data_IF_579747745977
#
_entry.id   IF_579747745977
#
_cell.length_a   1.000
_cell.length_b   1.000
_cell.length_c   1.000
_cell.angle_alpha   90.00
_cell.angle_beta   90.00
_cell.angle_gamma   90.00
#
_symmetry.space_group_name_H-M   'P 1'
#
loop_
_entity.id
_entity.type
_entity.pdbx_description
1 polymer ?
#
# COMPACT_ATOMS: atom_id res chain seq x y z
N UNK A 1 -71.33 -87.78 15.25
CA UNK A 1 -71.32 -87.58 16.71
C UNK A 1 -70.54 -87.32 17.27
N UNK A 2 -70.53 -86.31 18.12
CA UNK A 2 -69.58 -85.36 18.56
C UNK A 2 -68.81 -83.95 17.74
N UNK A 3 -69.97 -82.95 18.67
CA UNK A 3 -69.64 -81.77 17.92
C UNK A 3 -68.21 -81.16 18.47
N UNK A 4 -67.76 -80.42 18.09
CA UNK A 4 -66.65 -79.08 18.17
C UNK A 4 -67.60 -78.02 18.13
N UNK A 5 -67.57 -77.26 18.81
CA UNK A 5 -67.96 -76.22 19.56
C UNK A 5 -67.15 -74.94 19.08
N UNK A 6 -67.87 -73.48 18.10
CA UNK A 6 -67.58 -72.60 17.99
C UNK A 6 -67.32 -71.67 19.45
N UNK A 7 -65.81 -71.22 19.92
CA UNK A 7 -65.58 -70.25 20.38
C UNK A 7 -65.16 -69.04 19.06
N UNK A 8 -66.34 -68.09 18.76
CA UNK A 8 -66.10 -67.03 18.60
C UNK A 8 -65.84 -65.91 19.22
N UNK A 9 -64.91 -65.55 19.69
CA UNK A 9 -64.86 -64.29 20.15
C UNK A 9 -64.49 -62.88 19.26
N UNK A 10 -65.33 -62.51 18.82
CA UNK A 10 -65.34 -61.46 18.19
C UNK A 10 -65.36 -60.32 18.69
N UNK A 11 -63.90 -59.11 18.74
CA UNK A 11 -63.95 -58.00 19.56
C UNK A 11 -63.40 -57.50 17.97
N UNK A 12 -63.42 -56.89 17.23
CA UNK A 12 -63.03 -55.66 16.53
C UNK A 12 -62.90 -54.35 16.90
N UNK A 13 -61.98 -54.08 17.54
CA UNK A 13 -61.52 -52.31 17.95
C UNK A 13 -60.61 -52.19 16.31
N UNK A 14 -61.53 -51.63 15.58
CA UNK A 14 -60.74 -50.43 14.08
C UNK A 14 -59.94 -49.65 14.69
N UNK A 15 -58.44 -50.33 15.21
CA UNK A 15 -57.18 -49.74 15.09
C UNK A 15 -56.95 -49.14 13.40
N UNK A 16 -56.82 -48.09 13.08
CA UNK A 16 -56.78 -47.89 11.57
C UNK A 16 -55.60 -48.27 11.09
N UNK A 17 -56.30 -49.54 9.84
CA UNK A 17 -55.27 -50.28 9.53
C UNK A 17 -54.47 -49.01 8.04
N UNK A 18 -53.03 -48.71 8.79
CA UNK A 18 -52.49 -47.64 7.79
C UNK A 18 -52.18 -47.87 6.19
N UNK A 19 -52.63 -49.36 5.96
CA UNK A 19 -52.52 -49.56 4.35
C UNK A 19 -53.61 -49.85 3.72
N UNK A 20 -54.75 -49.75 4.65
CA UNK A 20 -55.90 -50.30 3.69
C UNK A 20 -56.44 -48.33 3.06
N UNK A 21 -55.90 -47.71 2.73
CA UNK A 21 -56.15 -46.25 2.51
C UNK A 21 -55.12 -46.06 1.49
N UNK A 22 -53.96 -46.71 1.03
CA UNK A 22 -53.50 -46.75 -0.07
C UNK A 22 -53.87 -47.40 -1.32
N UNK A 23 -53.93 -46.56 -2.57
CA UNK A 23 -53.93 -47.17 -3.67
C UNK A 23 -52.70 -48.28 -4.15
N UNK A 24 -52.69 -49.19 -4.82
CA UNK A 24 -51.65 -50.25 -5.02
C UNK A 24 -50.18 -49.72 -5.24
N UNK A 25 -50.68 -48.60 -6.28
CA UNK A 25 -49.14 -47.59 -6.49
C UNK A 25 -48.33 -46.99 -5.59
N UNK A 26 -49.59 -46.19 -4.43
CA UNK A 26 -48.66 -46.02 -3.50
C UNK A 26 -47.89 -47.27 -2.67
N UNK A 27 -48.51 -48.26 -2.72
CA UNK A 27 -48.63 -49.03 -1.74
C UNK A 27 -47.34 -49.85 -2.46
N UNK A 28 -46.89 -49.46 -3.35
CA UNK A 28 -45.55 -50.12 -4.50
C UNK A 28 -44.55 -49.15 -4.05
N UNK A 29 -44.59 -47.74 -4.34
CA UNK A 29 -43.95 -47.00 -3.99
C UNK A 29 -43.59 -46.67 -2.64
N UNK A 30 -43.98 -47.42 -1.61
CA UNK A 30 -43.76 -47.26 -0.01
C UNK A 30 -43.22 -48.61 0.22
N UNK A 31 -43.26 -49.44 -0.51
CA UNK A 31 -42.08 -50.63 -0.65
C UNK A 31 -41.00 -50.05 -1.22
N UNK A 32 -40.93 -49.67 -2.07
CA UNK A 32 -39.79 -49.03 -2.91
C UNK A 32 -38.73 -48.46 -1.66
N UNK A 33 -39.54 -47.66 -1.60
CA UNK A 33 -39.02 -46.61 -0.14
C UNK A 33 -38.52 -47.29 0.84
N UNK A 34 -39.45 -48.03 1.31
CA UNK A 34 -38.97 -48.78 2.87
C UNK A 34 -37.54 -50.14 2.40
N UNK A 35 -37.29 -50.44 1.42
CA UNK A 35 -36.26 -51.09 0.50
C UNK A 35 -34.94 -50.50 0.65
N UNK A 36 -35.29 -49.14 -0.22
CA UNK A 36 -34.36 -48.23 0.49
C UNK A 36 -33.62 -47.75 1.37
N UNK A 37 -34.43 -47.14 2.32
CA UNK A 37 -34.28 -46.93 3.60
C UNK A 37 -33.43 -48.59 4.53
N UNK A 38 -34.03 -49.77 4.36
CA UNK A 38 -33.27 -50.84 4.90
C UNK A 38 -32.20 -50.65 4.33
N UNK A 39 -31.46 -50.78 3.27
CA UNK A 39 -30.39 -50.85 2.32
C UNK A 39 -29.53 -49.94 3.09
N UNK A 40 -30.18 -48.54 3.20
CA UNK A 40 -28.92 -47.84 4.09
C UNK A 40 -28.68 -48.10 5.47
N UNK A 41 -29.96 -48.68 6.13
CA UNK A 41 -29.79 -49.14 7.30
C UNK A 41 -28.30 -50.45 7.77
N UNK A 42 -28.79 -51.76 6.49
CA UNK A 42 -28.04 -52.76 6.00
C UNK A 42 -26.04 -51.61 5.85
N UNK A 43 -26.20 -51.21 4.93
CA UNK A 43 -24.81 -50.26 4.98
C UNK A 43 -24.32 -49.78 6.00
N UNK A 44 -24.87 -49.14 6.34
CA UNK A 44 -24.52 -48.45 7.94
C UNK A 44 -24.36 -49.52 9.15
N UNK A 45 -24.98 -50.58 9.05
CA UNK A 45 -25.06 -51.72 9.98
C UNK A 45 -23.31 -52.09 9.41
N UNK A 46 -23.27 -52.62 8.52
CA UNK A 46 -21.94 -53.35 8.29
C UNK A 46 -20.28 -52.20 8.37
N UNK A 47 -21.20 -50.83 8.11
CA UNK A 47 -19.85 -50.15 8.78
C UNK A 47 -19.68 -49.97 9.72
N UNK A 48 -20.55 -50.09 10.66
CA UNK A 48 -20.10 -49.97 12.31
C UNK A 48 -19.51 -51.16 12.95
N UNK A 49 -19.79 -52.46 12.17
CA UNK A 49 -19.64 -53.87 12.59
C UNK A 49 -18.00 -53.97 12.06
N UNK A 50 -17.85 -53.30 10.72
CA UNK A 50 -16.22 -53.64 10.51
C UNK A 50 -15.53 -52.34 11.48
N UNK A 51 -16.10 -51.56 11.69
CA UNK A 51 -15.31 -50.60 12.69
C UNK A 51 -15.01 -50.99 14.19
N UNK A 52 -16.36 -51.99 14.53
CA UNK A 52 -15.92 -52.56 15.58
C UNK A 52 -15.16 -53.47 15.49
N UNK A 53 -15.15 -54.14 14.90
CA UNK A 53 -14.33 -55.31 14.75
C UNK A 53 -12.61 -55.10 14.69
N UNK A 54 -12.39 -53.63 14.75
CA UNK A 54 -11.03 -53.11 14.40
C UNK A 54 -10.83 -52.58 15.80
N UNK A 55 -11.55 -52.19 16.31
CA UNK A 55 -11.74 -51.17 17.54
C UNK A 55 -11.59 -52.31 18.44
N UNK A 56 -12.44 -52.88 18.79
CA UNK A 56 -12.85 -54.32 20.15
C UNK A 56 -12.91 -55.65 19.34
N UNK A 57 -11.64 -56.32 18.99
CA UNK A 57 -11.73 -57.86 18.81
C UNK A 57 -12.01 -58.72 19.63
N UNK A 58 -12.32 -58.53 20.72
CA UNK A 58 -12.60 -59.10 22.01
C UNK A 58 -13.91 -58.88 22.42
N UNK A 59 -15.11 -58.07 21.84
CA UNK A 59 -16.23 -58.02 21.97
C UNK A 59 -17.50 -58.80 20.93
N UNK A 60 -16.83 -59.00 19.72
CA UNK A 60 -17.17 -59.68 18.44
C UNK A 60 -16.82 -61.28 18.81
N UNK A 61 -15.56 -61.41 19.10
CA UNK A 61 -15.65 -63.12 19.83
C UNK A 61 -16.30 -63.34 20.42
N UNK A 62 -16.62 -62.82 21.76
CA UNK A 62 -17.50 -63.28 22.60
C UNK A 62 -19.20 -63.70 22.19
N UNK A 63 -19.78 -62.39 21.19
CA UNK A 63 -21.19 -62.84 21.06
C UNK A 63 -21.29 -63.97 20.06
N UNK A 64 -20.23 -64.70 19.73
CA UNK A 64 -19.93 -65.72 18.30
C UNK A 64 -20.26 -67.32 19.03
N UNK A 65 -19.55 -67.37 20.44
CA UNK A 65 -19.26 -68.05 21.54
C UNK A 65 -20.63 -68.82 22.00
N UNK A 66 -21.56 -68.27 22.28
CA UNK A 66 -22.88 -68.49 23.02
C UNK A 66 -23.74 -69.59 22.84
N UNK A 67 -23.77 -70.03 22.00
CA UNK A 67 -24.20 -71.66 20.80
C UNK A 67 -23.44 -72.72 21.14
N UNK A 68 -23.07 -73.38 22.14
CA UNK A 68 -23.00 -74.77 21.94
C UNK A 68 -22.90 -75.24 23.48
N UNK A 69 -23.65 -76.27 23.60
CA UNK A 69 -23.60 -77.24 25.29
C UNK A 69 -22.83 -77.32 26.11
N UNK A 70 -22.92 -77.95 27.35
CA UNK A 70 -21.72 -77.93 28.05
C UNK A 70 -21.58 -79.87 28.05
N UNK A 71 -20.04 -80.23 28.00
CA UNK A 71 -19.32 -81.15 28.13
C UNK A 71 -18.21 -81.28 29.58
N UNK A 72 -17.91 -82.02 30.16
CA UNK A 72 -17.01 -81.65 30.65
C UNK A 72 -15.42 -81.83 30.72
N UNK A 73 -14.27 -81.43 31.28
CA UNK A 73 -13.23 -81.94 31.50
C UNK A 73 -11.75 -81.25 31.69
N UNK A 74 -11.38 -80.86 32.92
CA UNK A 74 -10.10 -80.99 33.84
C UNK A 74 -9.09 -80.50 32.81
N UNK A 75 -8.30 -79.25 33.46
CA UNK A 75 -6.95 -78.96 34.00
C UNK A 75 -5.95 -77.47 34.18
N UNK A 76 -6.57 -77.39 35.51
CA UNK A 76 -5.29 -77.33 35.68
C UNK A 76 -4.33 -76.12 35.72
N UNK A 77 -4.36 -75.08 35.65
CA UNK A 77 -3.13 -74.36 36.89
C UNK A 77 -3.26 -72.96 37.05
N UNK A 78 -3.00 -72.55 38.34
CA UNK A 78 -2.92 -70.74 39.00
C UNK A 78 -2.76 -69.80 38.61
N UNK A 79 -3.55 -69.10 38.20
CA UNK A 79 -2.97 -67.59 38.46
C UNK A 79 -4.31 -66.71 39.73
N UNK A 80 -3.29 -65.99 40.36
CA UNK A 80 -4.18 -65.32 41.65
C UNK A 80 -5.40 -64.20 41.23
N UNK A 81 -6.27 -64.54 41.36
CA UNK A 81 -7.55 -63.14 41.24
C UNK A 81 -7.50 -62.40 42.30
N UNK A 82 -6.93 -61.48 42.00
CA UNK A 82 -7.66 -59.97 42.81
C UNK A 82 -9.25 -59.88 43.32
N UNK A 83 -9.59 -60.17 43.93
CA UNK A 83 -11.30 -59.73 44.47
C UNK A 83 -11.86 -58.23 44.45
N UNK A 84 -11.52 -57.76 43.39
CA UNK A 84 -12.38 -56.36 43.64
C UNK A 84 -13.97 -56.48 43.51
N UNK A 85 -14.74 -56.18 44.59
CA UNK A 85 -15.87 -56.73 44.90
C UNK A 85 -16.61 -55.48 43.72
N UNK A 86 -17.47 -56.05 43.11
CA UNK A 86 -18.43 -55.14 42.20
C UNK A 86 -19.53 -55.41 43.41
N UNK A 87 -19.84 -53.73 43.20
CA UNK A 87 -21.03 -53.46 44.22
C UNK A 87 -22.28 -52.81 43.27
N UNK A 88 -23.20 -53.95 42.77
CA UNK A 88 -24.81 -54.03 42.10
C UNK A 88 -24.84 -52.76 42.73
N UNK A 89 -25.36 -51.58 41.52
CA UNK A 89 -25.84 -50.28 41.79
C UNK A 89 -26.72 -50.32 40.28
N UNK A 90 -27.98 -51.21 40.68
CA UNK A 90 -29.29 -50.15 39.39
C UNK A 90 -29.83 -50.51 38.58
N UNK A 91 -30.81 -51.68 38.37
CA UNK A 91 -31.64 -51.98 37.67
C UNK A 91 -31.92 -50.27 37.12
N UNK A 92 -31.91 -49.74 36.00
CA UNK A 92 -32.51 -48.50 35.63
C UNK A 92 -31.85 -48.08 33.94
N UNK A 93 -32.68 -48.08 33.12
CA UNK A 93 -32.52 -47.86 31.79
C UNK A 93 -31.77 -48.21 31.10
N UNK A 94 -31.74 -49.20 30.19
CA UNK A 94 -31.38 -50.13 29.02
C UNK A 94 -32.31 -49.08 27.88
N UNK A 95 -32.40 -47.30 28.01
CA UNK A 95 -32.28 -46.75 27.08
C UNK A 95 -31.15 -47.12 26.10
N UNK A 96 -30.81 -47.79 25.00
CA UNK A 96 -29.92 -48.09 23.81
C UNK A 96 -29.46 -46.76 24.23
N UNK A 97 -28.30 -46.53 24.35
CA UNK A 97 -27.07 -44.97 23.76
C UNK A 97 -27.33 -45.45 21.93
N UNK A 98 -28.20 -44.83 21.92
CA UNK A 98 -28.26 -44.61 20.54
C UNK A 98 -26.70 -43.94 20.19
N UNK A 99 -25.76 -44.04 19.50
CA UNK A 99 -24.96 -42.74 18.76
C UNK A 99 -25.39 -41.45 18.52
N UNK A 100 -25.09 -40.83 18.86
CA UNK A 100 -25.21 -39.07 18.40
C UNK A 100 -24.77 -39.41 17.06
N UNK A 101 -25.92 -38.56 16.31
CA UNK A 101 -25.64 -38.21 14.88
C UNK A 101 -24.02 -38.16 14.43
N UNK A 102 -23.50 -36.89 15.53
CA UNK A 102 -22.13 -36.58 14.88
C UNK A 102 -20.92 -37.79 15.05
N UNK A 103 -21.47 -38.53 16.66
CA UNK A 103 -20.66 -39.99 16.53
C UNK A 103 -20.66 -40.78 15.51
N UNK A 104 -21.81 -41.24 14.47
CA UNK A 104 -21.69 -41.70 13.83
C UNK A 104 -21.42 -41.22 12.49
N UNK A 105 -21.26 -39.85 11.68
CA UNK A 105 -20.35 -39.63 10.96
C UNK A 105 -18.94 -39.41 10.95
N UNK A 106 -18.28 -39.55 12.38
CA UNK A 106 -17.23 -39.35 12.75
C UNK A 106 -16.44 -41.25 12.75
N UNK A 107 -17.39 -42.20 12.85
CA UNK A 107 -17.34 -43.18 12.31
C UNK A 107 -16.75 -43.80 11.32
N UNK A 108 -18.43 -42.86 9.92
CA UNK A 108 -18.27 -43.03 8.93
C UNK A 108 -17.02 -42.66 8.68
N UNK A 109 -17.10 -40.87 8.62
CA UNK A 109 -15.12 -40.81 7.93
C UNK A 109 -14.13 -41.69 8.30
N UNK A 110 -14.05 -42.66 9.43
CA UNK A 110 -13.06 -43.02 9.77
C UNK A 110 -12.56 -44.32 8.67
N UNK A 111 -13.79 -44.99 8.79
CA UNK A 111 -14.36 -46.04 7.76
C UNK A 111 -13.86 -46.07 6.49
N UNK A 112 -14.64 -44.52 5.68
CA UNK A 112 -14.06 -43.78 4.37
C UNK A 112 -12.50 -43.92 4.72
N UNK A 113 -11.58 -43.08 5.46
CA UNK A 113 -9.96 -43.53 5.20
C UNK A 113 -9.63 -44.36 5.20
N UNK A 114 -9.99 -45.35 6.15
CA UNK A 114 -9.88 -47.05 6.16
C UNK A 114 -9.77 -47.64 4.90
N UNK A 115 -11.09 -47.68 4.08
CA UNK A 115 -11.59 -48.10 2.84
C UNK A 115 -11.02 -47.60 1.68
N UNK A 116 -10.11 -46.22 1.60
CA UNK A 116 -9.17 -45.23 0.98
C UNK A 116 -7.67 -46.13 1.41
N UNK A 117 -7.28 -46.54 1.95
CA UNK A 117 -6.12 -47.15 2.28
C UNK A 117 -6.01 -48.66 1.73
N UNK A 118 -7.12 -48.86 2.30
CA UNK A 118 -7.60 -50.48 1.55
C UNK A 118 -7.57 -50.65 -0.02
N UNK A 119 -8.11 -49.53 -0.28
CA UNK A 119 -8.21 -49.72 -2.32
C UNK A 119 -6.81 -48.99 -2.62
N UNK A 120 -6.04 -48.22 -2.19
CA UNK A 120 -5.05 -48.05 -2.60
C UNK A 120 -3.66 -49.13 -2.52
N UNK A 121 -3.68 -49.91 -1.06
CA UNK A 121 -3.12 -50.89 -0.86
C UNK A 121 -3.27 -52.16 -1.77
N UNK A 122 -4.94 -52.19 -2.33
CA UNK A 122 -4.68 -53.23 -3.27
C UNK A 122 -4.10 -52.70 -4.85
N UNK A 123 -4.31 -51.36 -4.95
CA UNK A 123 -4.11 -51.01 -6.37
C UNK A 123 -2.55 -51.50 -6.01
N UNK A 124 -1.54 -51.15 -5.80
CA UNK A 124 -0.27 -51.17 -5.33
C UNK A 124 -0.14 -53.08 -5.33
N UNK A 125 -0.55 -53.95 -4.73
CA UNK A 125 -0.25 -54.73 -4.89
C UNK A 125 -0.89 -55.68 -6.53
N UNK A 126 -2.15 -55.06 -6.94
CA UNK A 126 -2.14 -55.73 -8.41
C UNK A 126 -1.55 -55.11 -9.10
N UNK A 127 -0.82 -53.82 -8.69
CA UNK A 127 0.47 -53.03 -9.89
C UNK A 127 1.64 -53.87 -9.70
N UNK A 128 2.34 -54.37 -8.93
CA UNK A 128 3.32 -55.61 -8.30
C UNK A 128 2.85 -56.86 -9.54
N UNK A 129 1.55 -57.28 -9.32
CA UNK A 129 1.36 -58.54 -9.50
C UNK A 129 1.54 -58.64 -11.11
N UNK A 130 0.80 -57.25 -12.07
CA UNK A 130 1.00 -57.08 -13.16
C UNK A 130 2.49 -56.80 -13.73
N UNK A 131 3.19 -56.01 -13.07
CA UNK A 131 4.83 -56.24 -13.53
C UNK A 131 5.03 -57.27 -13.84
N UNK A 132 5.08 -58.22 -12.22
CA UNK A 132 5.77 -59.64 -12.21
C UNK A 132 5.21 -60.24 -13.83
N UNK A 133 4.10 -60.12 -13.79
CA UNK A 133 3.07 -61.07 -15.63
C UNK A 133 3.99 -60.40 -16.64
N UNK A 134 4.41 -58.93 -16.75
CA UNK A 134 4.98 -58.48 -17.72
C UNK A 134 6.31 -58.69 -17.82
N UNK A 135 7.10 -59.04 -16.99
CA UNK A 135 8.58 -59.41 -16.59
C UNK A 135 8.84 -60.84 -17.27
N UNK A 136 7.86 -61.75 -16.92
CA UNK A 136 7.82 -63.44 -17.42
C UNK A 136 7.57 -63.16 -18.45
N UNK A 137 6.29 -62.50 -18.90
CA UNK A 137 5.78 -62.70 -20.80
C UNK A 137 7.16 -62.12 -21.41
N UNK A 138 7.72 -61.28 -21.24
CA UNK A 138 8.70 -60.48 -22.09
C UNK A 138 10.35 -61.67 -21.88
N UNK A 139 10.32 -61.87 -20.61
CA UNK A 139 11.32 -62.97 -20.40
C UNK A 139 10.85 -64.48 -21.38
N UNK A 140 9.82 -65.00 -21.07
CA UNK A 140 9.15 -65.81 -22.22
C UNK A 140 9.52 -65.81 -23.83
N UNK A 141 9.06 -64.61 -24.10
CA UNK A 141 9.35 -64.29 -25.48
C UNK A 141 10.65 -64.20 -25.96
N UNK A 142 11.59 -63.54 -24.74
CA UNK A 142 13.16 -63.72 -24.93
C UNK A 142 13.42 -64.68 -25.34
N UNK A 143 13.45 -66.05 -24.49
CA UNK A 143 13.56 -66.93 -24.35
C UNK A 143 13.01 -68.21 -25.70
N UNK A 144 11.58 -67.57 -25.97
CA UNK A 144 11.52 -68.35 -27.53
C UNK A 144 12.12 -68.19 -28.60
N UNK A 145 12.73 -66.64 -28.82
CA UNK A 145 12.96 -66.12 -29.79
C UNK A 145 14.68 -66.71 -29.95
N UNK A 146 15.18 -66.68 -28.37
CA UNK A 146 16.70 -67.52 -28.87
C UNK A 146 16.66 -68.87 -28.61
N UNK A 147 15.82 -69.57 -28.48
CA UNK A 147 14.76 -70.98 -28.71
C UNK A 147 15.22 -71.37 -29.88
N UNK A 148 14.44 -70.79 -30.41
CA UNK A 148 14.06 -70.64 -32.06
C UNK A 148 15.58 -70.27 -32.66
N UNK A 149 15.99 -69.46 -32.38
CA UNK A 149 17.42 -69.18 -33.10
C UNK A 149 18.18 -70.30 -33.05
N UNK A 150 18.19 -70.79 -31.98
CA UNK A 150 19.48 -71.49 -31.19
C UNK A 150 19.11 -73.41 -31.94
N UNK A 151 17.43 -73.57 -32.45
CA UNK A 151 17.45 -74.59 -32.93
C UNK A 151 17.80 -74.77 -34.53
N UNK A 152 17.51 -73.44 -35.43
CA UNK A 152 18.19 -72.96 -36.19
C UNK A 152 19.44 -72.95 -36.72
N UNK A 153 19.85 -72.84 -35.95
CA UNK A 153 21.39 -72.55 -36.09
C UNK A 153 21.99 -74.52 -35.78
N UNK A 154 21.27 -74.67 -35.23
CA UNK A 154 21.60 -75.94 -34.42
C UNK A 154 21.50 -77.17 -35.70
N UNK A 155 20.41 -77.01 -36.80
CA UNK A 155 20.21 -77.67 -37.86
C UNK A 155 20.83 -77.41 -38.59
N UNK A 156 20.92 -75.95 -39.20
CA UNK A 156 22.67 -75.37 -39.84
C UNK A 156 24.08 -75.98 -39.89
N UNK A 157 24.21 -75.77 -38.71
CA UNK A 157 25.79 -75.74 -38.78
C UNK A 157 25.87 -77.16 -37.75
N UNK A 158 25.06 -78.06 -37.57
CA UNK A 158 24.68 -79.54 -37.17
C UNK A 158 24.46 -80.27 -38.17
N UNK A 159 23.46 -80.67 -38.24
CA UNK A 159 22.89 -81.69 -39.32
C UNK A 159 22.96 -81.61 -40.79
N UNK A 160 23.07 -80.04 -40.93
CA UNK A 160 23.43 -80.24 -42.28
C UNK A 160 24.88 -79.63 -42.62
N UNK A 161 25.65 -79.00 -41.94
CA UNK A 161 26.85 -78.40 -42.16
C UNK A 161 27.67 -79.16 -41.59
N UNK A 162 27.57 -80.21 -40.49
CA UNK A 162 28.45 -81.40 -40.02
C UNK A 162 28.86 -82.73 -40.98
N UNK A 163 28.02 -82.84 -41.50
CA UNK A 163 27.80 -84.76 -42.32
C UNK A 163 29.07 -84.71 -42.85
N UNK A 164 29.28 -85.86 -42.76
CA UNK A 164 30.34 -86.89 -43.62
C UNK A 164 30.02 -86.81 -44.74
N UNK A 165 30.51 -86.42 -45.43
CA UNK A 165 29.74 -86.16 -47.50
C UNK A 165 29.74 -88.16 -47.88
N UNK A 166 31.12 -89.09 -47.18
CA UNK A 166 30.52 -90.08 -47.36
C UNK A 166 29.97 -91.22 -46.46
N UNK A 167 29.55 -90.80 -45.43
CA UNK A 167 28.94 -91.77 -44.39
C UNK A 167 27.59 -91.03 -44.13
N UNK A 168 26.89 -90.00 -44.57
CA UNK A 168 25.80 -89.62 -44.15
C UNK A 168 25.87 -89.36 -42.65
N UNK A 169 26.83 -89.27 -41.83
CA UNK A 169 26.79 -89.32 -40.18
C UNK A 169 27.34 -88.08 -39.91
N UNK A 170 26.96 -87.59 -38.75
CA UNK A 170 27.87 -86.29 -38.36
C UNK A 170 28.62 -86.57 -37.45
N UNK A 171 30.12 -85.79 -37.92
CA UNK A 171 30.99 -85.68 -37.07
C UNK A 171 31.57 -85.15 -35.58
N UNK A 172 31.47 -86.16 -34.87
CA UNK A 172 30.95 -85.85 -33.33
C UNK A 172 31.84 -84.64 -32.62
N UNK A 173 33.69 -84.47 -33.37
CA UNK A 173 33.93 -83.76 -32.78
C UNK A 173 33.57 -81.88 -33.25
N UNK A 174 32.95 -82.24 -34.30
CA UNK A 174 32.38 -80.87 -34.95
C UNK A 174 31.17 -80.34 -33.85
N UNK A 175 30.38 -81.26 -33.09
CA UNK A 175 29.60 -81.51 -32.39
C UNK A 175 29.73 -80.85 -30.92
N UNK A 176 30.68 -81.58 -30.49
CA UNK A 176 31.17 -81.42 -29.28
C UNK A 176 31.86 -79.99 -28.94
N UNK A 177 32.75 -79.12 -30.38
CA UNK A 177 33.12 -77.93 -30.60
C UNK A 177 31.85 -76.53 -30.59
N UNK A 178 30.97 -77.39 -30.95
CA UNK A 178 29.36 -76.45 -31.20
C UNK A 178 28.91 -76.06 -30.03
N UNK A 179 28.77 -77.35 -28.74
CA UNK A 179 28.34 -77.19 -27.76
C UNK A 179 29.19 -76.07 -26.40
N UNK A 180 30.97 -76.43 -26.54
CA UNK A 180 31.76 -75.96 -25.98
C UNK A 180 31.64 -74.38 -26.56
N UNK A 181 31.68 -74.01 -27.67
CA UNK A 181 31.59 -72.56 -28.13
C UNK A 181 30.22 -71.95 -27.72
N UNK A 182 29.18 -72.74 -27.77
CA UNK A 182 27.48 -71.65 -26.60
C UNK A 182 27.57 -71.89 -25.91
N UNK A 183 28.07 -72.66 -24.83
CA UNK A 183 28.76 -72.58 -23.37
C UNK A 183 29.67 -71.39 -22.83
N UNK A 184 30.43 -71.44 -23.58
CA UNK A 184 31.85 -69.71 -23.60
C UNK A 184 30.75 -68.72 -23.76
N UNK A 185 29.67 -68.44 -25.24
CA UNK A 185 29.21 -67.86 -25.48
C UNK A 185 27.61 -67.49 -24.27
N UNK A 186 27.70 -68.26 -23.81
CA UNK A 186 26.39 -68.32 -22.46
C UNK A 186 27.02 -67.83 -21.21
N UNK A 187 28.46 -68.14 -20.37
CA UNK A 187 29.29 -67.20 -19.87
C UNK A 187 29.25 -66.08 -19.82
N UNK A 188 30.16 -65.66 -21.33
CA UNK A 188 30.17 -64.26 -21.69
C UNK A 188 28.88 -63.95 -21.37
N UNK A 189 27.86 -63.78 -21.71
CA UNK A 189 26.78 -63.19 -21.55
C UNK A 189 26.05 -63.48 -20.28
N UNK A 190 26.09 -64.05 -19.44
CA UNK A 190 26.23 -64.33 -17.77
C UNK A 190 27.04 -62.94 -17.28
N UNK A 191 27.69 -63.25 -17.57
CA UNK A 191 28.96 -62.02 -16.84
C UNK A 191 28.48 -60.59 -17.13
N UNK A 192 28.06 -60.35 -18.30
CA UNK A 192 27.57 -59.00 -18.95
C UNK A 192 26.43 -58.81 -18.60
N UNK A 193 25.33 -59.79 -18.23
CA UNK A 193 24.29 -59.05 -17.26
C UNK A 193 24.14 -59.04 -16.21
N UNK A 194 25.74 -59.46 -15.28
CA UNK A 194 25.40 -59.44 -13.95
C UNK A 194 26.45 -57.94 -13.57
N UNK A 195 26.78 -57.46 -14.50
CA UNK A 195 27.39 -55.79 -14.47
C UNK A 195 26.41 -55.03 -15.04
N UNK A 196 25.67 -55.07 -15.99
CA UNK A 196 24.27 -54.72 -15.88
C UNK A 196 23.20 -54.45 -15.05
N UNK A 197 23.40 -56.04 -14.00
CA UNK A 197 22.43 -55.87 -13.12
C UNK A 197 22.71 -54.92 -11.76
N UNK A 198 24.47 -55.04 -11.56
CA UNK A 198 25.08 -54.11 -10.60
C UNK A 198 24.96 -52.92 -11.03
N UNK A 199 24.77 -52.20 -11.92
CA UNK A 199 24.78 -51.05 -12.55
C UNK A 199 23.71 -50.30 -12.27
N UNK A 200 22.38 -50.86 -12.70
CA UNK A 200 21.07 -51.15 -12.54
C UNK A 200 20.77 -50.86 -11.05
N UNK A 201 21.20 -51.69 -10.33
CA UNK A 201 20.90 -51.23 -8.80
C UNK A 201 21.43 -49.91 -8.62
N UNK A 202 23.07 -49.64 -8.54
CA UNK A 202 23.68 -48.55 -8.33
C UNK A 202 22.71 -47.70 -8.71
N UNK A 203 22.24 -47.34 -9.81
CA UNK A 203 21.33 -46.36 -10.54
C UNK A 203 19.90 -46.32 -9.83
N UNK A 204 19.44 -47.50 -9.08
CA UNK A 204 18.11 -47.31 -8.39
C UNK A 204 18.20 -46.22 -7.24
N UNK A 205 19.74 -46.98 -6.58
CA UNK A 205 19.94 -46.21 -5.21
C UNK A 205 19.97 -45.21 -5.88
N UNK A 206 20.57 -44.62 -6.81
CA UNK A 206 21.22 -42.63 -6.63
C UNK A 206 19.23 -41.98 -6.79
N UNK A 207 18.56 -42.71 -7.58
CA UNK A 207 17.55 -42.63 -8.09
C UNK A 207 15.99 -42.34 -6.51
N UNK A 208 16.41 -43.59 -5.81
CA UNK A 208 15.68 -43.30 -4.87
C UNK A 208 16.05 -42.32 -4.02
N UNK A 209 17.70 -42.37 -4.03
CA UNK A 209 18.28 -41.06 -3.09
C UNK A 209 17.81 -39.67 -3.52
N UNK A 210 17.69 -39.22 -4.38
CA UNK A 210 17.28 -38.18 -5.51
C UNK A 210 15.77 -37.50 -5.15
N UNK A 211 14.94 -39.02 -5.02
CA UNK A 211 13.61 -39.12 -4.45
C UNK A 211 13.46 -38.76 -2.73
N UNK A 212 14.07 -39.26 -2.08
CA UNK A 212 14.14 -38.35 -0.82
C UNK A 212 14.88 -37.44 -0.21
N UNK A 213 15.57 -37.02 -1.34
CA UNK A 213 16.39 -35.85 -1.31
C UNK A 213 15.35 -34.60 -1.58
N UNK A 214 14.51 -34.52 -2.81
CA UNK A 214 13.53 -33.94 -3.36
C UNK A 214 12.12 -34.05 -2.22
N UNK A 215 11.85 -34.90 -1.70
CA UNK A 215 10.51 -35.28 -0.51
C UNK A 215 11.11 -34.38 0.40
N UNK A 216 12.15 -34.59 1.32
CA UNK A 216 12.80 -33.38 2.61
C UNK A 216 12.86 -32.03 1.92
N UNK A 217 12.90 -31.77 1.15
CA UNK A 217 13.08 -30.59 0.18
C UNK A 217 11.55 -30.21 0.45
N UNK A 218 10.23 -30.95 0.07
CA UNK A 218 9.56 -30.54 -0.20
C UNK A 218 8.80 -30.50 1.55
N UNK A 219 9.26 -31.04 2.35
CA UNK A 219 9.04 -31.17 3.62
C UNK A 219 9.59 -29.68 4.78
N UNK A 220 10.61 -28.91 3.83
CA UNK A 220 11.68 -27.59 4.10
C UNK A 220 10.37 -26.82 3.21
N UNK A 221 9.57 -27.01 2.49
CA UNK A 221 9.22 -25.95 1.76
C UNK A 221 7.21 -26.49 2.09
N UNK A 222 6.46 -25.85 3.17
CA UNK A 222 5.53 -25.97 3.43
C UNK A 222 4.77 -24.78 2.93
N UNK A 223 3.57 -25.37 2.19
CA UNK A 223 2.50 -24.97 1.23
C UNK A 223 1.90 -23.93 2.14
N UNK A 224 2.16 -23.99 3.58
CA UNK A 224 1.77 -22.79 4.51
C UNK A 224 2.72 -21.47 4.91
N UNK A 225 4.18 -21.86 4.66
CA UNK A 225 5.06 -20.72 4.38
C UNK A 225 5.09 -19.65 3.43
N UNK A 226 4.84 -20.94 2.11
CA UNK A 226 4.30 -20.07 0.15
C UNK A 226 3.35 -19.09 0.14
N UNK A 227 2.12 -19.96 1.36
CA UNK A 227 0.91 -19.05 1.85
C UNK A 227 1.01 -17.83 2.15
N UNK A 228 1.97 -18.09 3.49
CA UNK A 228 2.14 -16.67 4.31
C UNK A 228 3.03 -15.69 3.55
N UNK A 229 4.06 -16.34 2.66
CA UNK A 229 4.69 -14.86 2.10
C UNK A 229 3.69 -14.96 0.74
N UNK A 230 2.65 -14.95 0.31
CA UNK A 230 2.03 -14.72 -0.44
C UNK A 230 0.92 -13.32 0.04
N UNK A 231 0.16 -13.68 1.22
CA UNK A 231 -0.22 -12.76 2.25
C UNK A 231 0.41 -11.83 2.37
N UNK A 232 1.97 -11.87 2.77
CA UNK A 232 2.88 -10.77 3.49
C UNK A 232 2.91 -10.04 2.39
N UNK A 233 3.12 -10.37 0.78
CA UNK A 233 3.63 -9.61 -0.11
C UNK A 233 2.53 -9.20 -0.95
N UNK A 234 0.86 -9.31 -0.44
CA UNK A 234 -0.25 -8.73 -0.52
C UNK A 234 -0.35 -7.52 0.05
N UNK A 235 0.30 -7.86 1.97
CA UNK A 235 0.15 -6.66 2.68
C UNK A 235 0.80 -5.45 2.47
N UNK A 236 1.94 -5.96 1.98
CA UNK A 236 3.10 -4.78 1.61
C UNK A 236 2.79 -4.44 0.18
N UNK A 237 2.04 -4.64 -0.71
CA UNK A 237 1.28 -3.91 -2.13
C UNK A 237 0.14 -3.05 -1.49
N UNK A 238 -0.86 -3.22 -0.66
CA UNK A 238 -1.63 -2.83 0.30
C UNK A 238 -1.14 -1.48 0.90
N UNK A 239 -0.05 -1.60 1.40
CA UNK A 239 0.56 -0.28 2.40
C UNK A 239 1.27 0.56 1.27
N UNK A 240 1.92 0.08 0.16
CA UNK A 240 2.75 0.84 -0.60
C UNK A 240 1.43 1.45 -1.57
N UNK A 241 0.34 0.87 -1.83
CA UNK A 241 -0.60 1.99 -2.71
C UNK A 241 -1.51 2.67 -1.65
N UNK A 242 -1.24 2.18 -0.37
CA UNK A 242 -2.00 3.72 0.43
C UNK A 242 -0.88 4.42 0.79
N UNK A 243 0.46 4.22 1.37
CA UNK A 243 1.43 5.50 1.05
C UNK A 243 1.80 6.20 -0.42
N UNK A 244 1.19 5.64 -1.58
CA UNK A 244 1.35 5.98 -2.66
C UNK A 244 0.10 7.32 -2.78
N UNK A 245 -0.99 6.83 -2.36
CA UNK A 245 -2.40 7.60 -2.46
C UNK A 245 -1.96 9.09 -1.28
N UNK A 246 -1.28 8.83 -0.20
CA UNK A 246 -1.33 9.80 0.71
C UNK A 246 -0.01 10.90 -0.07
N UNK A 247 0.96 10.33 -0.66
CA UNK A 247 1.96 11.05 -1.37
C UNK A 247 1.47 12.25 -2.60
N UNK A 248 0.06 11.03 -3.00
CA UNK A 248 -0.54 12.07 -4.32
C UNK A 248 -1.56 12.93 -3.58
N UNK A 249 -2.04 12.99 -3.00
CA UNK A 249 -2.68 13.85 -1.88
C UNK A 249 -1.88 15.01 -0.87
N UNK A 250 -0.58 14.53 -0.72
CA UNK A 250 -0.02 15.79 -0.52
C UNK A 250 0.63 16.36 -1.03
N UNK A 251 0.91 15.66 -2.39
CA UNK A 251 1.66 16.58 -3.57
C UNK A 251 0.39 17.84 -4.20
N UNK A 252 -0.90 17.89 -4.45
CA UNK A 252 -1.85 18.26 -4.34
C UNK A 252 -2.18 19.24 -3.41
N UNK A 253 -2.21 19.05 -2.61
CA UNK A 253 -1.91 19.83 -1.06
C UNK A 253 -1.23 20.74 -1.40
N UNK A 254 0.04 20.67 -1.55
CA UNK A 254 0.99 21.55 -1.73
C UNK A 254 1.23 22.38 -2.80
N UNK A 255 0.51 21.47 -3.67
CA UNK A 255 0.45 22.36 -5.07
C UNK A 255 -0.16 23.57 -4.76
N UNK A 256 -1.59 23.46 -4.49
CA UNK A 256 -2.76 23.84 -3.83
C UNK A 256 -2.18 25.57 -3.01
N UNK A 257 -1.19 24.89 -2.18
CA UNK A 257 -0.85 26.23 -1.08
C UNK A 257 -0.03 27.05 -1.49
N UNK A 258 0.78 26.24 -2.83
CA UNK A 258 1.95 27.33 -3.53
C UNK A 258 1.09 27.96 -4.49
N UNK A 259 0.31 27.51 -4.84
CA UNK A 259 -1.00 28.22 -5.70
C UNK A 259 -1.66 29.52 -5.13
N UNK A 260 -1.68 29.03 -3.82
CA UNK A 260 -2.75 30.37 -3.21
C UNK A 260 -1.32 31.34 -2.27
N UNK A 261 -0.40 30.62 -2.13
CA UNK A 261 1.16 31.36 -1.84
C UNK A 261 1.17 32.46 -2.94
N UNK A 262 1.44 32.03 -4.59
CA UNK A 262 1.50 32.96 -5.37
C UNK A 262 0.82 33.59 -5.17
N UNK A 263 -0.66 33.51 -5.06
CA UNK A 263 -1.62 34.80 -5.33
C UNK A 263 -1.93 36.05 -4.68
N UNK A 264 -1.03 35.54 -3.16
CA UNK A 264 -0.35 36.52 -2.25
C UNK A 264 0.32 37.29 -2.20
N UNK A 265 1.50 36.71 -2.94
CA UNK A 265 2.68 37.49 -3.46
C UNK A 265 2.39 38.36 -4.18
N UNK A 266 1.46 37.98 -5.67
CA UNK A 266 1.05 38.94 -6.57
C UNK A 266 0.26 40.12 -5.50
N UNK A 267 -0.56 39.74 -5.04
CA UNK A 267 -1.16 40.86 -3.95
C UNK A 267 -0.37 41.88 -3.39
N UNK A 268 0.64 41.31 -2.32
CA UNK A 268 1.25 42.30 -2.09
C UNK A 268 2.36 43.05 -2.66
N UNK A 269 2.92 42.24 -3.89
CA UNK A 269 3.44 43.02 -4.83
C UNK A 269 2.67 44.42 -5.21
N UNK A 270 1.37 44.19 -5.58
CA UNK A 270 1.11 45.07 -6.49
C UNK A 270 0.69 45.98 -5.39
N UNK A 271 0.20 46.08 -3.64
CA UNK A 271 0.49 46.77 -2.76
C UNK A 271 1.13 47.63 -2.22
N UNK A 272 2.67 46.63 -2.58
CA UNK A 272 4.06 47.78 -2.33
C UNK A 272 4.26 48.83 -3.35
N UNK A 273 3.59 48.27 -4.92
CA UNK A 273 3.64 48.96 -5.85
C UNK A 273 2.79 50.41 -5.59
N UNK A 274 1.60 50.12 -4.98
CA UNK A 274 0.62 51.57 -4.98
C UNK A 274 1.28 52.09 -3.31
N UNK A 275 1.49 51.39 -2.82
CA UNK A 275 2.57 51.98 -1.51
C UNK A 275 3.45 53.04 -1.34
N UNK A 276 4.43 52.54 -2.87
CA UNK A 276 5.47 53.43 -3.11
C UNK A 276 5.70 54.75 -4.05
N UNK A 277 3.81 54.12 -4.84
CA UNK A 277 3.31 55.19 -6.02
C UNK A 277 2.84 56.50 -4.88
N UNK A 278 2.08 55.91 -3.76
CA UNK A 278 1.21 57.05 -2.71
C UNK A 278 2.23 57.76 -1.90
N UNK A 279 3.92 57.27 -1.85
CA UNK A 279 4.41 58.07 -1.32
C UNK A 279 5.12 58.90 -1.83
N UNK A 280 5.51 58.78 -2.87
CA UNK A 280 5.59 59.41 -4.33
C UNK A 280 4.60 60.79 -4.57
N UNK A 281 3.49 60.67 -4.18
CA UNK A 281 2.53 61.23 -4.03
C UNK A 281 2.43 62.30 -2.81
N UNK A 282 2.45 61.73 -1.55
CA UNK A 282 2.58 62.61 -0.47
C UNK A 282 4.00 63.33 -0.26
N UNK A 283 5.11 63.19 -0.73
CA UNK A 283 6.08 63.82 -0.70
C UNK A 283 6.10 64.62 -2.00
N UNK A 284 5.68 64.62 -3.18
CA UNK A 284 5.36 66.15 -4.28
C UNK A 284 4.10 66.91 -3.28
N UNK A 285 3.28 66.62 -3.08
CA UNK A 285 2.56 67.26 -2.32
C UNK A 285 2.80 68.12 -1.21
N UNK A 286 3.50 67.74 -0.31
CA UNK A 286 4.49 68.08 0.74
C UNK A 286 5.35 69.05 0.11
N UNK A 287 6.00 69.11 -0.84
CA UNK A 287 6.72 70.18 -1.58
C UNK A 287 5.98 71.00 -2.12
N UNK A 288 4.91 70.88 -2.68
CA UNK A 288 3.91 71.64 -3.27
C UNK A 288 3.49 72.71 -2.26
N UNK A 289 2.87 72.01 -1.05
CA UNK A 289 2.78 72.96 0.41
C UNK A 289 3.52 73.89 0.71
N UNK A 290 4.90 73.72 0.74
CA UNK A 290 5.66 74.25 1.35
C UNK A 290 6.47 75.03 0.24
N UNK A 291 5.67 75.08 -1.32
CA UNK A 291 6.01 76.41 -2.21
C UNK A 291 4.74 77.06 -1.65
N UNK A 292 3.69 77.08 -1.61
CA UNK A 292 2.32 77.52 -1.37
C UNK A 292 2.40 78.23 0.02
N UNK A 293 2.81 77.99 1.30
CA UNK A 293 3.52 78.67 2.31
C UNK A 293 4.18 79.37 1.99
N UNK A 294 5.51 79.17 1.38
CA UNK A 294 6.62 80.01 1.02
C UNK A 294 5.63 81.41 0.49
N UNK A 295 5.21 81.34 -0.89
CA UNK A 295 4.58 82.34 -1.54
C UNK A 295 3.50 82.97 -1.11
N UNK A 296 2.70 82.54 0.02
CA UNK A 296 1.66 83.08 0.91
C UNK A 296 2.53 83.95 2.39
N UNK A 297 3.38 83.54 2.65
CA UNK A 297 4.23 84.39 3.29
C UNK A 297 4.84 85.80 2.37
N UNK A 298 5.33 85.55 1.26
CA UNK A 298 6.14 86.70 0.40
C UNK A 298 4.85 87.24 -0.14
N UNK A 299 3.38 87.08 -0.51
CA UNK A 299 2.33 87.42 -0.49
C UNK A 299 1.65 88.22 0.40
N UNK A 300 1.95 88.16 2.35
CA UNK A 300 1.32 88.60 3.32
C UNK A 300 2.35 89.64 3.38
N UNK A 301 3.30 89.51 3.00
CA UNK A 301 4.53 90.45 3.54
C UNK A 301 4.47 91.67 2.26
N UNK A 302 4.15 91.27 0.93
CA UNK A 302 3.15 92.44 0.28
C UNK A 302 2.33 93.26 0.55
N UNK A 303 1.45 92.24 0.89
CA UNK A 303 -0.36 93.08 1.23
C UNK A 303 0.12 93.82 2.49
N UNK A 304 1.13 93.63 3.81
CA UNK A 304 1.21 94.32 4.78
C UNK A 304 1.83 95.59 4.28
N UNK A 305 2.97 96.08 3.36
CA UNK A 305 3.46 96.62 2.99
C UNK A 305 2.73 97.77 2.15
N UNK A 306 1.69 97.13 1.06
CA UNK A 306 0.61 98.21 0.74
C UNK A 306 -0.80 98.27 1.74
N UNK A 307 -0.68 97.78 2.48
CA UNK A 307 -1.57 98.16 3.54
C UNK A 307 -1.81 99.24 3.91
N UNK A 308 0.09 99.55 4.68
CA UNK A 308 0.84 100.30 5.50
C UNK A 308 1.41 101.60 4.52
N UNK A 309 1.09 101.19 3.28
CA UNK A 309 1.26 102.59 1.97
C UNK A 309 0.13 103.25 2.23
N UNK A 310 -1.10 102.49 1.72
CA UNK A 310 -2.39 102.85 1.90
C UNK A 310 -3.01 103.98 2.78
N UNK A 311 -2.87 103.24 4.26
CA UNK A 311 -2.92 103.87 5.63
C UNK A 311 -1.96 105.29 5.07
N UNK A 312 -0.59 105.44 5.19
CA UNK A 312 -0.10 106.77 4.93
C UNK A 312 -0.80 107.43 3.75
N UNK A 313 -1.33 106.71 2.71
CA UNK A 313 -1.77 108.17 1.78
C UNK A 313 -3.12 108.48 2.36
N UNK A 314 -4.18 107.51 2.93
CA UNK A 314 -4.93 107.85 3.63
C UNK A 314 -4.86 109.06 4.53
N UNK A 315 -3.97 109.06 5.47
CA UNK A 315 -3.76 110.06 6.64
C UNK A 315 -3.29 111.29 5.75
N UNK A 316 -2.66 111.33 4.59
CA UNK A 316 -2.16 112.18 3.43
C UNK A 316 -3.48 113.02 2.78
N UNK A 317 -4.13 112.33 2.57
CA UNK A 317 -5.36 112.49 2.29
C UNK A 317 -6.45 113.38 2.89
N UNK A 318 -6.62 112.99 4.35
CA UNK A 318 -7.02 113.87 5.74
C UNK A 318 -6.63 114.50 6.30
N UNK A 319 -5.19 114.89 5.97
CA UNK A 319 -3.80 115.99 6.52
C UNK A 319 -3.97 116.81 5.58
N UNK A 320 -4.61 117.03 4.74
CA UNK A 320 -4.62 117.46 2.87
C UNK A 320 -5.69 118.55 3.07
N UNK A 321 -5.43 119.53 4.09
CA UNK A 321 -6.46 120.87 4.16
C UNK A 321 -6.39 121.69 2.87
N UNK A 322 -6.86 122.25 1.76
CA UNK A 322 -6.77 123.70 0.75
C UNK A 322 -6.87 124.66 1.74
N UNK A 323 -5.63 125.61 2.24
CA UNK A 323 -5.67 126.64 2.75
C UNK A 323 -7.15 127.61 2.92
N UNK A 324 -7.35 128.12 3.30
CA UNK A 324 -8.36 129.31 3.14
C UNK A 324 -8.05 130.54 2.15
N UNK A 325 -9.08 130.97 1.41
CA UNK A 325 -8.18 131.70 0.21
C UNK A 325 -7.63 132.86 1.11
N UNK A 326 -8.46 133.39 1.88
CA UNK A 326 -7.83 134.83 2.82
C UNK A 326 -6.61 134.28 3.49
N UNK A 327 -6.59 133.32 4.21
CA UNK A 327 -5.41 132.80 4.66
C UNK A 327 -3.98 132.94 3.44
N UNK A 328 -4.34 131.72 2.39
CA UNK A 328 -3.50 131.60 1.34
C UNK A 328 -2.70 132.91 0.91
N UNK A 329 -4.03 134.37 0.73
CA UNK A 329 -3.34 135.56 0.28
C UNK A 329 -2.53 136.46 1.40
N UNK A 330 -2.87 136.05 2.30
CA UNK A 330 -2.15 137.10 3.79
C UNK A 330 -0.74 136.15 3.78
N UNK A 331 -0.74 134.52 3.51
CA UNK A 331 0.69 134.20 3.71
C UNK A 331 1.56 134.64 2.38
N UNK A 332 1.20 134.76 1.07
CA UNK A 332 1.01 135.43 -0.29
C UNK A 332 2.13 136.77 -0.30
N UNK A 333 0.88 137.32 0.74
CA UNK A 333 1.78 138.79 1.40
C UNK A 333 2.85 139.23 2.03
N UNK A 334 2.57 137.94 3.08
CA UNK A 334 4.12 138.15 4.12
C UNK A 334 5.52 137.28 3.17
N UNK A 335 4.83 136.72 1.95
CA UNK A 335 6.52 135.80 0.84
C UNK A 335 6.87 137.02 0.37
N UNK A 336 5.69 138.21 -0.03
CA UNK A 336 6.30 139.16 -0.50
C UNK A 336 6.42 140.17 0.09
N UNK A 337 5.93 140.65 1.53
CA UNK A 337 7.04 141.40 2.19
C UNK A 337 8.36 141.54 2.87
N UNK A 338 8.62 139.52 2.91
CA UNK A 338 9.59 138.85 3.53
C UNK A 338 10.87 138.76 2.15
N UNK A 339 10.22 138.88 0.69
CA UNK A 339 11.18 138.60 0.00
C UNK A 339 11.60 140.02 -0.65
N UNK A 340 10.70 141.27 -0.17
CA UNK A 340 11.41 142.96 -0.05
C UNK A 340 12.08 143.02 1.14
N UNK A 341 12.00 142.68 1.84
CA UNK A 341 12.75 142.40 3.61
C UNK A 341 14.37 142.16 2.98
N UNK A 342 14.51 140.66 2.48
CA UNK A 342 15.42 140.41 1.66
C UNK A 342 16.26 141.14 1.02
N UNK A 343 15.60 141.56 -0.25
CA UNK A 343 16.24 142.65 -1.17
C UNK A 343 16.66 144.11 -0.56
N UNK A 344 15.94 144.17 0.49
CA UNK A 344 16.47 145.39 1.97
C UNK A 344 17.95 145.18 2.12
N UNK A 345 17.72 144.03 2.71
CA UNK A 345 19.02 143.41 3.38
C UNK A 345 20.21 143.56 2.28
N UNK A 346 20.13 142.77 1.11
CA UNK A 346 20.67 142.90 0.24
C UNK A 346 21.15 143.74 -0.13
N UNK A 347 20.69 144.85 0.05
CA UNK A 347 20.93 146.52 -0.53
C UNK A 347 21.84 147.22 0.38
N UNK A 348 21.79 146.98 1.69
CA UNK A 348 22.29 146.94 2.73
C UNK A 348 23.69 146.55 3.41
N UNK A 349 24.00 145.01 2.57
CA UNK A 349 24.98 144.35 2.40
C UNK A 349 25.89 144.82 1.25
N UNK A 350 25.02 145.09 0.31
CA UNK A 350 25.72 146.33 -0.70
C UNK A 350 26.62 147.15 -0.35
N UNK A 351 25.92 148.21 0.37
CA UNK A 351 26.48 149.20 0.86
C UNK A 351 27.63 149.44 1.91
N UNK A 352 26.91 148.18 2.91
CA UNK A 352 28.23 148.12 3.63
C UNK A 352 29.42 147.49 2.84
N UNK A 353 29.75 146.76 2.18
CA UNK A 353 30.60 145.85 1.31
C UNK A 353 31.36 147.48 0.71
N UNK A 354 30.35 148.24 0.00
CA UNK A 354 31.07 149.38 -0.54
C UNK A 354 31.78 150.19 0.40
N UNK A 355 31.41 150.36 2.12
CA UNK A 355 31.94 151.02 2.50
C UNK A 355 33.28 150.57 2.99
N UNK A 356 33.88 149.03 3.16
CA UNK A 356 35.01 148.50 3.34
C UNK A 356 35.66 148.45 2.71
N UNK A 357 35.43 148.63 1.08
CA UNK A 357 36.51 148.73 -0.04
C UNK A 357 36.87 149.75 0.00
N UNK A 358 36.01 151.14 0.30
CA UNK A 358 36.53 152.58 0.83
C UNK A 358 37.61 152.46 1.37
N UNK A 359 37.21 152.00 2.85
CA UNK A 359 37.95 151.56 4.18
C UNK A 359 39.19 151.21 4.12
N UNK A 360 39.45 149.87 3.09
CA UNK A 360 40.63 149.43 2.64
C UNK A 360 41.28 149.99 1.78
N UNK A 361 40.89 150.78 1.03
CA UNK A 361 41.52 151.82 -0.08
C UNK A 361 41.87 152.61 0.89
N UNK A 362 41.64 153.52 1.31
CA UNK A 362 42.38 154.63 2.48
C UNK A 362 43.31 153.68 3.70
N UNK A 363 42.87 152.55 4.34
CA UNK A 363 43.73 151.90 4.64
C UNK A 363 45.66 151.32 4.18
N UNK A 364 45.17 151.13 3.04
CA UNK A 364 46.25 150.52 1.99
C UNK A 364 47.03 151.58 1.80
N UNK A 365 46.47 152.86 1.48
CA UNK A 365 46.86 154.64 1.63
C UNK A 365 48.18 154.45 2.72
N UNK A 366 47.54 154.45 3.72
CA UNK A 366 47.70 154.34 4.89
C UNK A 366 48.93 153.79 5.55
N UNK A 367 49.23 152.80 4.88
CA UNK A 367 50.11 151.71 4.85
C UNK A 367 51.43 151.49 4.14
N UNK A 368 50.88 152.12 3.10
CA UNK A 368 51.64 152.66 2.17
C UNK A 368 53.00 153.78 2.05
N UNK A 369 52.43 154.75 3.34
CA UNK A 369 53.35 155.82 3.31
C UNK A 369 54.23 155.73 4.72
N UNK A 370 53.33 154.46 5.93
CA UNK A 370 53.93 154.43 7.35
C UNK A 370 55.55 153.62 6.31
N UNK A 371 55.35 152.92 5.51
CA UNK A 371 56.55 151.94 5.20
C UNK A 371 57.85 153.15 4.70
N UNK A 372 57.73 154.28 4.56
CA UNK A 372 58.42 155.15 3.53
C UNK A 372 59.48 155.56 4.42
N UNK A 373 59.92 155.81 5.96
CA UNK A 373 60.20 156.37 7.34
C UNK A 373 61.17 155.50 7.87
N UNK A 374 61.48 154.12 7.50
CA UNK A 374 62.20 153.11 8.07
C UNK A 374 63.38 152.57 7.26
N UNK A 375 63.97 153.08 6.33
CA UNK A 375 65.00 153.07 5.68
C UNK A 375 66.51 154.01 5.80
N UNK A 376 66.33 154.69 6.81
CA UNK A 376 67.55 155.50 6.70
C UNK A 376 68.25 155.29 8.41
N UNK A 377 68.53 153.91 8.42
CA UNK A 377 69.12 153.55 9.55
C UNK A 377 70.45 152.21 8.60
N UNK A 378 71.47 152.25 8.71
CA UNK A 378 71.97 151.69 7.98
C UNK A 378 72.21 151.96 6.17
#
# INVERSE_FOLDING_TARGET
>A
MADSESVTTSSQDPQDDPLGEHTDDELQQLLEDLHAGNKVFQNETIMFEKYLKRVEPNLTAAATTTAVAPTPSQSTHDARVMRKRSKSKGSGVDKHLKLNAEQKCDIAQREIEELREEIDKLKEDAEKILDTYKAVMEEADVRLSELKKSSYEYERDILKGSVNNRTGKVVAEKVVRYFEDKQRSRDALIEKLRLKNSTLKVQKKKLHLQLKQKEEMGEVLHEVDFQQLKIENSQYLEKIDERNQDLLRLKLMSGNTLQVLNSYKKKLHTLTLESDRLKSEITSRNELLTRIDAETETVEAERAKAEELNRRLRQQLGDFRVPDVVEYVQEKADLYELAKTVKSWERKVDIAEMALKTHRKTWNTMKMNSHQNWALET
#
